data_IF_348222976315
#
_entry.id   IF_348222976315
#
_cell.length_a   1.000
_cell.length_b   1.000
_cell.length_c   1.000
_cell.angle_alpha   90.00
_cell.angle_beta   90.00
_cell.angle_gamma   90.00
#
_symmetry.space_group_name_H-M   'P 1'
#
loop_
_entity.id
_entity.type
_entity.pdbx_description
1 polymer ?
#
# COMPACT_ATOMS: atom_id res chain seq x y z
N UNK A 1 -9.10 3.86 27.77
CA UNK A 1 -8.60 4.64 26.50
C UNK A 1 -7.73 4.53 25.99
N UNK A 2 -6.74 3.73 25.91
CA UNK A 2 -5.26 3.79 25.85
C UNK A 2 -5.19 2.17 25.42
N UNK A 3 -5.24 2.02 23.91
CA UNK A 3 -4.94 0.81 23.59
C UNK A 3 -4.44 0.94 21.92
N UNK A 4 -5.04 1.57 21.37
CA UNK A 4 -5.43 1.86 19.48
C UNK A 4 -4.12 2.37 18.67
N UNK A 5 -3.00 3.66 19.43
CA UNK A 5 -2.29 4.02 19.01
C UNK A 5 -0.89 2.99 18.50
N UNK A 6 -0.86 2.51 19.66
CA UNK A 6 0.55 1.24 19.21
C UNK A 6 0.24 0.48 18.11
N UNK A 7 -0.39 -0.45 18.15
CA UNK A 7 -0.94 -0.95 16.67
C UNK A 7 -1.06 -0.34 15.49
N UNK A 8 -1.50 0.77 15.42
CA UNK A 8 -1.92 1.57 14.24
C UNK A 8 -0.10 1.95 13.59
N UNK A 9 0.57 2.68 14.67
CA UNK A 9 1.86 2.88 14.35
C UNK A 9 2.98 1.82 13.94
N UNK A 10 2.75 0.39 14.73
CA UNK A 10 3.64 -0.91 14.21
C UNK A 10 2.86 -1.18 12.65
N UNK A 11 1.84 -1.23 12.14
CA UNK A 11 1.43 -1.55 11.39
C UNK A 11 1.79 -0.31 9.83
N UNK A 12 2.04 0.79 10.45
CA UNK A 12 2.88 2.00 9.74
C UNK A 12 4.32 1.76 9.03
N UNK A 13 4.81 1.27 10.15
CA UNK A 13 6.07 1.53 10.24
C UNK A 13 6.90 -0.22 9.63
N UNK A 14 5.86 -1.45 10.16
CA UNK A 14 5.91 -2.23 9.32
C UNK A 14 5.70 -2.02 7.60
N UNK A 15 4.50 -1.82 6.81
CA UNK A 15 4.39 -1.31 5.60
C UNK A 15 5.52 -0.15 5.16
N UNK A 16 6.06 0.31 5.70
CA UNK A 16 6.92 2.13 5.56
C UNK A 16 8.58 0.79 5.35
N UNK A 17 8.80 0.01 6.47
CA UNK A 17 9.93 -0.81 6.22
C UNK A 17 10.33 -1.47 4.71
N UNK A 18 9.47 -2.08 4.13
CA UNK A 18 9.67 -2.22 2.76
C UNK A 18 9.74 -1.49 1.68
N UNK A 19 10.83 -1.45 0.49
CA UNK A 19 11.30 -0.59 -0.23
C UNK A 19 10.23 -0.69 -1.39
N UNK A 20 9.72 -1.92 -1.82
CA UNK A 20 8.46 -1.59 -2.90
C UNK A 20 7.52 -1.02 -2.17
N UNK A 21 6.62 -1.61 -1.23
CA UNK A 21 5.99 -0.32 -0.36
C UNK A 21 6.02 0.39 -0.86
N UNK A 22 7.30 1.65 -0.61
CA UNK A 22 7.85 2.73 -0.35
C UNK A 22 7.80 3.41 -1.71
N UNK A 23 8.43 2.53 -2.66
CA UNK A 23 7.63 2.92 -4.41
C UNK A 23 6.50 3.37 -4.86
N UNK A 24 5.80 2.01 -4.53
CA UNK A 24 4.04 2.25 -4.85
C UNK A 24 3.60 3.56 -4.67
N UNK A 25 3.95 4.38 -3.00
CA UNK A 25 3.28 4.97 -2.56
C UNK A 25 3.98 6.18 -2.83
N UNK A 26 5.24 6.35 -3.48
CA UNK A 26 5.96 7.53 -4.44
C UNK A 26 5.29 7.82 -5.84
N UNK A 27 4.96 6.38 -6.43
CA UNK A 27 4.18 6.31 -7.73
C UNK A 27 3.10 7.11 -7.39
N UNK A 28 2.10 6.31 -6.43
CA UNK A 28 0.39 7.11 -6.38
C UNK A 28 0.38 8.24 -6.13
N UNK A 29 1.21 9.44 -5.41
CA UNK A 29 1.77 10.23 -4.79
C UNK A 29 1.98 11.05 -6.38
N UNK A 30 2.51 10.64 -6.96
CA UNK A 30 3.22 11.34 -8.20
C UNK A 30 2.10 11.38 -9.13
N UNK A 31 0.98 10.03 -9.48
CA UNK A 31 0.41 9.61 -10.44
C UNK A 31 -1.13 10.49 -10.33
N UNK A 32 -1.65 10.37 -9.05
CA UNK A 32 -3.02 10.06 -8.19
C UNK A 32 -3.41 8.98 -8.61
N UNK A 33 -5.09 8.58 -8.33
CA UNK A 33 -5.69 7.53 -8.91
C UNK A 33 -5.29 6.47 -9.73
N UNK A 34 -5.10 5.31 -9.23
CA UNK A 34 -4.37 4.85 -11.18
C UNK A 34 -4.77 2.70 -10.42
N UNK A 35 -5.11 2.42 -11.01
CA UNK A 35 -5.69 1.59 -10.80
C UNK A 35 -4.53 0.21 -10.33
N UNK A 36 -5.07 -1.00 -9.90
CA UNK A 36 -4.27 -2.27 -9.20
C UNK A 36 -2.88 -2.56 -9.99
N UNK A 37 -3.38 -2.72 -11.47
CA UNK A 37 -2.92 -3.28 -12.50
C UNK A 37 -1.95 -1.99 -12.94
N UNK A 38 -2.04 -0.73 -12.93
CA UNK A 38 -0.86 0.21 -13.33
C UNK A 38 -0.08 0.59 -12.31
N UNK A 39 -0.77 0.25 -10.88
CA UNK A 39 0.12 0.81 -9.66
C UNK A 39 1.67 -0.34 -10.03
N UNK A 40 1.08 -1.82 -10.01
CA UNK A 40 1.85 -2.75 -10.07
C UNK A 40 2.63 -2.94 -11.22
N UNK A 41 2.72 -2.38 -12.16
CA UNK A 41 3.31 -2.88 -13.63
C UNK A 41 4.94 -2.12 -13.61
N UNK A 42 5.10 -1.28 -13.17
CA UNK A 42 6.97 -0.78 -12.91
C UNK A 42 7.36 -1.92 -12.05
N UNK A 43 6.88 -3.19 -11.47
CA UNK A 43 7.47 -3.83 -10.34
C UNK A 43 7.52 -5.30 -11.21
N UNK A 44 8.95 -5.87 -11.73
CA UNK A 44 8.86 -7.40 -11.99
C UNK A 44 8.36 -8.23 -11.18
N UNK A 45 7.32 -8.45 -10.67
CA UNK A 45 6.67 -9.48 -9.42
C UNK A 45 5.11 -9.52 -9.91
N UNK A 46 4.71 -11.32 -9.91
CA UNK A 46 3.61 -11.56 -10.04
C UNK A 46 2.35 -10.72 -9.02
N UNK A 47 0.99 -10.54 -10.07
CA UNK A 47 -0.15 -9.51 -9.54
C UNK A 47 -0.52 -10.18 -7.73
N UNK A 48 -0.20 -11.83 -7.42
CA UNK A 48 -1.01 -11.68 -6.36
C UNK A 48 0.14 -11.15 -5.06
N UNK A 49 1.53 -10.58 -5.59
CA UNK A 49 2.61 -10.23 -4.66
C UNK A 49 1.92 -8.67 -4.54
N UNK A 50 2.02 -7.79 -5.71
CA UNK A 50 1.44 -6.54 -5.62
C UNK A 50 0.36 -6.45 -5.03
N UNK A 51 -0.75 -7.43 -5.47
CA UNK A 51 -2.13 -7.24 -4.20
C UNK A 51 -1.82 -7.69 -2.52
N UNK A 52 -1.12 -8.10 -2.61
CA UNK A 52 -0.79 -8.57 -0.73
C UNK A 52 0.01 -7.18 -0.24
N UNK A 53 0.60 -6.36 -0.72
CA UNK A 53 1.07 -4.94 -1.14
C UNK A 53 0.23 -4.19 -0.97
N UNK A 54 -0.45 -3.86 -1.65
CA UNK A 54 -1.73 -3.29 -1.63
C UNK A 54 -2.41 -3.08 -0.32
N UNK A 55 -2.86 -4.50 0.15
CA UNK A 55 -3.40 -4.58 0.96
C UNK A 55 -2.64 -4.39 2.28
N UNK A 56 -0.99 -4.49 2.65
CA UNK A 56 -0.94 -4.20 3.54
C UNK A 56 -0.57 -2.47 3.64
N UNK A 57 -0.76 -2.03 2.68
CA UNK A 57 -1.05 -0.41 2.81
C UNK A 57 -1.96 0.26 3.08
N UNK A 58 -2.94 -0.40 2.36
CA UNK A 58 -4.08 -0.58 2.64
C UNK A 58 -4.38 -0.49 4.13
N UNK A 59 -4.23 -1.62 5.00
CA UNK A 59 -4.61 -1.78 6.28
C UNK A 59 -3.32 -1.51 7.00
N UNK A 60 -2.51 -0.59 7.02
CA UNK A 60 -1.65 0.60 7.59
C UNK A 60 -2.22 1.96 7.38
N UNK A 61 -3.65 2.02 6.68
CA UNK A 61 -4.15 3.41 6.57
C UNK A 61 -3.65 4.69 5.47
N UNK A 62 -2.46 3.83 4.79
CA UNK A 62 -1.69 4.69 4.03
C UNK A 62 -2.24 5.24 2.57
N UNK A 63 -3.11 3.40 2.29
CA UNK A 63 -3.92 4.05 1.38
C UNK A 63 -5.69 4.08 0.86
N UNK A 64 -6.09 4.53 0.04
CA UNK A 64 -7.48 3.92 0.27
C UNK A 64 -7.68 3.02 -1.55
N UNK A 65 -8.65 1.98 -1.37
CA UNK A 65 -9.06 1.41 -2.59
C UNK A 65 -10.56 1.51 -2.74
N UNK A 66 -10.73 1.51 -4.00
CA UNK A 66 -12.29 1.36 -4.63
C UNK A 66 -12.43 0.36 -5.65
N UNK A 67 -13.65 -0.49 -5.19
CA UNK A 67 -14.02 -1.11 -6.77
C UNK A 67 -14.73 -0.72 -7.68
N UNK A 68 -14.08 -0.50 -8.55
CA UNK A 68 -15.52 -0.21 -9.70
C UNK A 68 -15.84 -1.69 -10.70
N UNK A 69 -16.60 -1.61 -10.90
CA UNK A 69 -17.26 -2.50 -11.96
C UNK A 69 -17.61 -2.25 -12.95
#
# INVERSE_FOLDING_TARGET
MAIYYQHQLDRTFHALGDGTRRKMLSLLAKRGEVTAGDLGAPFDVAQPTVSKHIRVLEQAGLITRRIEG
#
